data_IF_205478921128
#
_entry.id   IF_205478921128
#
_cell.length_a   1.000
_cell.length_b   1.000
_cell.length_c   1.000
_cell.angle_alpha   90.00
_cell.angle_beta   90.00
_cell.angle_gamma   90.00
#
_symmetry.space_group_name_H-M   'P 1'
#
loop_
_entity.id
_entity.type
_entity.pdbx_description
1 polymer ?
#
# COMPACT_ATOMS: atom_id res chain seq x y z
N UNK A 1 -38.02 9.57 12.14
CA UNK A 1 -36.43 9.45 12.07
C UNK A 1 -35.73 10.55 11.43
N UNK A 2 -34.95 11.16 11.99
CA UNK A 2 -33.59 12.54 12.11
C UNK A 2 -33.24 11.63 10.84
N UNK A 3 -33.01 13.02 9.42
CA UNK A 3 -32.17 12.69 8.76
C UNK A 3 -30.86 12.58 8.86
N UNK A 4 -30.11 11.57 7.55
CA UNK A 4 -28.59 11.36 8.45
C UNK A 4 -27.42 12.76 8.62
N UNK A 5 -26.85 13.00 8.92
CA UNK A 5 -25.76 14.14 8.95
C UNK A 5 -24.87 14.70 7.71
N UNK A 6 -24.93 13.01 6.87
CA UNK A 6 -24.13 13.17 5.50
C UNK A 6 -25.22 13.71 4.44
N UNK A 7 -26.62 14.10 4.52
CA UNK A 7 -27.25 14.51 3.91
C UNK A 7 -27.76 16.16 4.30
N UNK A 8 -27.51 17.02 3.06
CA UNK A 8 -27.46 18.32 3.25
C UNK A 8 -29.17 18.40 2.34
N UNK A 9 -30.05 19.78 2.97
CA UNK A 9 -31.06 19.91 2.37
C UNK A 9 -31.34 21.27 2.49
N UNK A 10 -31.40 22.12 1.32
CA UNK A 10 -31.80 23.29 1.52
C UNK A 10 -32.92 24.21 0.30
N UNK A 11 -33.60 24.73 0.43
CA UNK A 11 -33.93 25.02 1.87
C UNK A 11 -34.87 24.15 2.66
N UNK A 12 -34.55 23.66 4.41
CA UNK A 12 -35.42 22.68 4.76
C UNK A 12 -36.92 23.05 5.40
N UNK A 13 -36.94 24.09 5.38
CA UNK A 13 -38.78 24.41 5.06
C UNK A 13 -39.50 25.28 4.11
N UNK A 14 -40.49 25.55 3.85
CA UNK A 14 -41.21 26.63 2.90
C UNK A 14 -42.41 26.29 3.61
N UNK A 15 -42.99 27.65 2.06
CA UNK A 15 -44.32 27.77 1.78
C UNK A 15 -44.67 27.56 0.51
N UNK A 16 -45.82 27.45 0.24
CA UNK A 16 -45.87 27.30 -1.36
C UNK A 16 -44.83 26.33 -2.03
N UNK A 17 -45.11 26.13 -3.28
CA UNK A 17 -44.05 25.88 -4.16
C UNK A 17 -42.96 26.11 -4.25
N UNK A 18 -42.02 25.13 -3.74
CA UNK A 18 -40.14 25.69 -3.52
C UNK A 18 -39.61 24.35 -3.78
N UNK A 19 -38.59 24.83 -5.10
CA UNK A 19 -37.24 23.79 -5.29
C UNK A 19 -36.68 23.46 -3.98
N UNK A 20 -36.07 22.09 -3.90
CA UNK A 20 -35.54 22.06 -2.47
C UNK A 20 -34.05 21.44 -3.20
N UNK A 21 -33.17 21.71 -3.12
CA UNK A 21 -31.79 20.86 -3.18
C UNK A 21 -31.49 19.77 -2.31
N UNK A 22 -30.63 18.75 -2.78
CA UNK A 22 -30.76 17.55 -1.96
C UNK A 22 -29.86 17.30 -2.40
N UNK A 23 -28.35 17.20 -1.30
CA UNK A 23 -27.23 17.24 -1.48
C UNK A 23 -26.43 16.07 -0.44
N UNK A 24 -24.87 15.32 -1.27
CA UNK A 24 -24.45 15.32 -0.07
C UNK A 24 -23.27 16.14 0.66
N UNK A 25 -23.11 16.03 2.42
CA UNK A 25 -22.29 16.78 2.74
C UNK A 25 -20.50 16.88 2.39
N UNK A 26 -20.55 15.72 2.19
CA UNK A 26 -19.12 14.94 1.70
C UNK A 26 -19.03 13.93 0.91
N UNK A 27 -18.07 13.60 0.41
CA UNK A 27 -17.66 12.00 -0.76
C UNK A 27 -17.91 10.77 0.10
N UNK A 28 -18.58 9.91 -0.69
CA UNK A 28 -18.80 8.73 -0.15
C UNK A 28 -17.50 7.45 -0.53
N UNK A 29 -16.63 7.49 0.42
CA UNK A 29 -15.51 6.36 -0.39
C UNK A 29 -15.75 5.07 -0.15
N UNK A 30 -16.84 4.77 0.98
CA UNK A 30 -16.89 3.29 0.62
C UNK A 30 -17.93 2.49 -0.44
N UNK A 31 -17.32 1.28 -0.90
CA UNK A 31 -17.38 1.25 -2.05
C UNK A 31 -19.46 0.82 -2.26
N UNK A 32 -20.17 0.61 -0.85
CA UNK A 32 -21.55 -0.13 -1.19
C UNK A 32 -22.12 1.23 -0.77
N UNK A 33 -23.45 1.70 -1.70
CA UNK A 33 -24.18 2.85 -1.07
C UNK A 33 -24.48 2.88 -0.28
N UNK A 34 -24.77 4.11 -0.19
CA UNK A 34 -25.69 4.78 1.88
C UNK A 34 -27.00 5.25 1.56
N UNK A 35 -28.06 4.95 2.59
CA UNK A 35 -28.72 5.64 2.10
C UNK A 35 -29.90 5.93 3.39
N UNK A 36 -30.46 6.95 3.42
CA UNK A 36 -31.07 7.31 4.08
C UNK A 36 -32.74 7.79 3.54
N UNK A 37 -33.74 7.90 4.78
CA UNK A 37 -34.95 8.12 4.48
C UNK A 37 -35.35 9.93 4.77
N UNK A 38 -35.77 11.26 4.19
CA UNK A 38 -36.46 12.04 4.41
C UNK A 38 -37.55 11.81 4.52
N UNK A 39 -38.34 12.90 5.26
CA UNK A 39 -39.48 12.68 5.75
C UNK A 39 -40.53 14.21 5.55
N UNK A 40 -41.21 14.49 5.03
CA UNK A 40 -41.22 16.16 4.64
C UNK A 40 -42.96 15.72 5.48
N UNK A 41 -43.26 16.80 6.41
CA UNK A 41 -44.02 16.86 7.21
C UNK A 41 -45.08 17.71 6.85
N UNK A 42 -46.48 18.18 7.16
CA UNK A 42 -47.20 19.61 7.09
C UNK A 42 -48.40 19.37 7.87
N UNK A 43 -48.63 19.74 8.59
CA UNK A 43 -49.98 20.04 9.78
C UNK A 43 -51.20 19.35 9.41
N UNK A 44 -51.81 18.45 9.09
CA UNK A 44 -52.99 17.90 8.82
C UNK A 44 -52.71 17.03 8.00
N UNK A 45 -51.50 16.87 7.13
CA UNK A 45 -51.41 15.76 6.17
C UNK A 45 -50.50 14.34 6.95
N UNK A 46 -50.66 13.77 5.81
CA UNK A 46 -49.98 12.28 6.29
C UNK A 46 -48.30 12.42 5.93
N UNK A 47 -47.51 12.08 6.68
CA UNK A 47 -45.94 12.37 6.37
C UNK A 47 -45.59 11.60 4.91
N UNK A 48 -44.86 12.56 4.21
CA UNK A 48 -44.43 11.89 2.68
C UNK A 48 -42.96 11.68 3.14
N UNK A 49 -42.75 10.31 2.52
CA UNK A 49 -41.17 10.11 3.00
C UNK A 49 -40.71 9.51 1.72
N UNK A 50 -39.00 9.79 1.22
CA UNK A 50 -38.06 9.45 0.06
C UNK A 50 -36.94 8.93 0.52
N UNK A 51 -36.68 8.35 0.03
CA UNK A 51 -35.09 7.21 0.26
C UNK A 51 -34.55 8.23 -0.82
N UNK A 52 -33.14 8.92 -0.12
CA UNK A 52 -32.07 9.04 -0.68
C UNK A 52 -30.86 8.46 -0.86
N UNK A 53 -30.17 8.23 -1.78
CA UNK A 53 -29.26 7.34 -1.92
C UNK A 53 -27.91 8.01 -2.59
N UNK A 54 -26.75 7.58 -1.67
CA UNK A 54 -25.16 8.30 -2.35
C UNK A 54 -25.08 7.06 -3.12
N UNK A 55 -24.26 6.95 -3.79
CA UNK A 55 -23.63 5.70 -4.67
C UNK A 55 -21.86 5.69 -4.23
N UNK A 56 -21.93 4.07 -3.98
CA UNK A 56 -20.43 3.72 -3.22
C UNK A 56 -19.52 4.03 -4.32
N UNK A 57 -18.07 4.49 -3.41
CA UNK A 57 -17.37 4.81 -4.37
C UNK A 57 -16.46 3.44 -5.37
N UNK A 58 -16.31 3.56 -6.60
CA UNK A 58 -15.55 2.48 -7.51
C UNK A 58 -14.34 1.78 -6.71
N UNK A 59 -14.70 0.35 -6.77
CA UNK A 59 -13.47 -0.34 -5.93
C UNK A 59 -11.87 -0.06 -6.93
N UNK A 60 -10.96 0.28 -5.43
CA UNK A 60 -9.84 0.76 -5.83
C UNK A 60 -8.69 -0.03 -4.76
N UNK A 61 -7.33 0.44 -5.12
CA UNK A 61 -6.50 0.29 -4.03
C UNK A 61 -5.51 1.84 -4.66
N UNK A 62 -4.58 2.13 -3.63
CA UNK A 62 -3.39 3.16 -3.76
C UNK A 62 -2.86 3.13 -3.46
N UNK A 63 -1.17 2.46 -3.62
CA UNK A 63 -0.15 1.76 -2.70
C UNK A 63 0.80 2.79 -2.76
N UNK A 64 1.73 3.14 -2.09
CA UNK A 64 2.93 4.37 -2.02
C UNK A 64 3.81 3.49 -2.65
N UNK A 65 3.81 4.87 -4.20
CA UNK A 65 4.46 4.81 -5.04
C UNK A 65 5.66 3.99 -5.01
N UNK A 66 6.78 4.19 -3.97
CA UNK A 66 8.19 3.62 -3.48
C UNK A 66 8.41 3.56 -2.53
N UNK A 67 9.47 2.47 -1.82
CA UNK A 67 9.47 2.39 -1.03
C UNK A 67 11.35 2.10 -0.94
N UNK A 68 12.16 2.50 0.51
CA UNK A 68 13.76 1.90 0.01
C UNK A 68 14.42 1.36 1.59
N UNK A 69 14.83 0.76 1.50
CA UNK A 69 16.05 0.49 2.66
C UNK A 69 17.32 0.49 2.18
N UNK A 70 18.40 0.46 3.12
CA UNK A 70 19.81 0.85 3.12
C UNK A 70 20.46 -0.28 2.84
N UNK A 71 21.70 -0.13 2.49
CA UNK A 71 22.69 -1.17 1.94
C UNK A 71 23.02 -2.25 3.04
N UNK A 72 22.41 -2.04 4.72
CA UNK A 72 22.18 -2.87 6.03
C UNK A 72 20.99 -3.92 5.48
N UNK A 73 20.33 -3.00 4.46
CA UNK A 73 18.79 -3.85 5.04
C UNK A 73 18.10 -3.85 6.55
N UNK A 74 16.88 -4.03 6.43
CA UNK A 74 16.07 -3.39 7.22
C UNK A 74 14.21 -4.09 6.97
N UNK A 75 13.66 -3.92 7.95
CA UNK A 75 12.03 -4.06 7.21
C UNK A 75 11.59 -2.96 7.02
N UNK A 76 10.81 -2.47 6.27
CA UNK A 76 10.21 -1.82 5.22
C UNK A 76 8.61 -1.96 5.31
N UNK A 77 8.01 -0.68 5.95
CA UNK A 77 7.11 -0.69 5.46
C UNK A 77 6.60 -0.05 4.44
N UNK A 78 5.79 -0.92 4.05
CA UNK A 78 4.90 -0.09 2.63
C UNK A 78 3.15 -0.16 2.98
N UNK A 79 2.87 1.29 2.74
CA UNK A 79 1.02 1.15 2.99
C UNK A 79 1.00 1.72 1.65
N UNK A 80 -1.11 2.05 1.89
CA UNK A 80 -2.08 2.48 1.24
C UNK A 80 -3.49 2.61 1.36
N UNK A 81 -4.26 2.98 0.79
CA UNK A 81 -5.61 3.12 1.09
C UNK A 81 -6.22 2.18 -0.35
N UNK A 82 -7.52 1.99 0.76
CA UNK A 82 -8.44 0.96 -0.23
C UNK A 82 -9.82 1.03 0.55
N UNK A 83 -10.72 0.66 -0.49
CA UNK A 83 -11.92 0.32 -0.41
C UNK A 83 -12.36 -1.16 -0.69
N UNK A 84 -11.30 -1.84 -0.94
CA UNK A 84 -11.69 -3.37 -1.18
C UNK A 84 -12.05 -4.06 -0.16
N UNK A 85 -12.75 -4.88 -0.14
CA UNK A 85 -12.84 -6.46 0.82
C UNK A 85 -11.44 -7.41 0.60
N UNK A 86 -10.53 -7.35 -0.02
CA UNK A 86 -9.84 -8.21 -0.25
C UNK A 86 -8.56 -7.77 -0.71
N UNK A 87 -7.26 -7.82 -0.29
CA UNK A 87 -6.14 -7.60 -0.85
C UNK A 87 -4.61 -8.50 -1.17
N UNK A 88 -4.74 -8.74 -2.09
CA UNK A 88 -3.05 -9.65 -2.76
C UNK A 88 -2.44 -8.82 -3.39
N UNK A 89 -1.26 -9.34 -2.43
CA UNK A 89 0.46 -9.22 -2.39
C UNK A 89 0.86 -10.20 -3.52
N UNK A 90 1.98 -9.43 -4.52
CA UNK A 90 2.04 -10.53 -5.19
C UNK A 90 3.89 -10.02 -5.98
N UNK A 91 4.87 -10.63 -6.08
CA UNK A 91 5.95 -10.06 -6.29
C UNK A 91 5.97 -9.51 -8.10
N UNK A 92 6.42 -8.94 -8.39
CA UNK A 92 6.48 -8.65 -9.87
C UNK A 92 7.79 -8.20 -10.34
N UNK A 93 8.30 -7.87 -11.30
CA UNK A 93 9.47 -7.65 -11.49
C UNK A 93 10.67 -6.78 -10.72
N UNK A 94 12.03 -7.43 -10.96
CA UNK A 94 13.19 -6.82 -10.15
C UNK A 94 14.20 -7.98 -10.24
N UNK A 95 15.59 -7.63 -9.35
CA UNK A 95 16.41 -8.02 -8.98
C UNK A 95 16.67 -8.16 -7.55
N UNK A 96 15.56 -7.57 -6.99
CA UNK A 96 15.97 -7.68 -5.31
C UNK A 96 15.33 -9.05 -4.88
N UNK A 97 15.57 -9.98 -4.45
CA UNK A 97 15.64 -11.34 -3.39
C UNK A 97 14.50 -10.90 -2.30
N UNK A 98 13.57 -11.52 -1.91
CA UNK A 98 12.62 -10.97 -0.86
C UNK A 98 11.31 -11.63 -0.72
N UNK A 99 11.15 -12.42 0.73
CA UNK A 99 9.67 -13.02 0.34
C UNK A 99 8.60 -11.95 0.91
N UNK A 100 7.70 -12.27 0.65
CA UNK A 100 6.21 -11.93 1.11
C UNK A 100 5.64 -12.39 2.62
N UNK A 101 5.40 -11.32 3.28
CA UNK A 101 4.58 -11.70 4.36
C UNK A 101 4.07 -12.61 4.30
N UNK A 102 3.00 -13.38 4.86
CA UNK A 102 1.71 -14.33 4.79
C UNK A 102 0.34 -13.36 5.12
N UNK A 103 1.11 -12.45 5.59
CA UNK A 103 -0.14 -11.24 6.08
C UNK A 103 0.30 -10.12 6.00
N UNK A 104 -0.90 -8.98 6.16
CA UNK A 104 -0.68 -7.75 6.20
C UNK A 104 -1.69 -7.02 7.05
N UNK A 105 -1.74 -6.07 7.81
CA UNK A 105 -2.58 -4.95 8.67
C UNK A 105 -3.39 -4.43 7.34
N UNK A 106 -5.20 -3.90 7.80
CA UNK A 106 -5.94 -3.29 6.99
C UNK A 106 -7.28 -2.92 8.02
N UNK A 107 -7.40 -1.77 8.06
CA UNK A 107 -7.54 -0.97 9.14
C UNK A 107 -7.61 -1.64 10.74
N UNK A 108 -6.34 -1.68 11.21
CA UNK A 108 -5.49 -1.92 11.97
C UNK A 108 -5.75 -3.41 12.79
N UNK A 109 -6.70 -4.39 11.70
CA UNK A 109 -6.59 -5.84 11.73
C UNK A 109 -5.49 -6.78 11.20
N UNK A 110 -4.80 -7.72 11.58
CA UNK A 110 -3.98 -8.85 10.72
C UNK A 110 -4.62 -9.08 9.83
N UNK A 111 -4.83 -9.49 8.68
CA UNK A 111 -5.34 -10.13 7.74
C UNK A 111 -4.12 -11.06 6.55
N UNK A 112 -4.72 -12.02 6.13
CA UNK A 112 -4.24 -13.34 5.91
C UNK A 112 -4.10 -12.69 4.08
N UNK A 113 -2.33 -12.53 3.62
CA UNK A 113 -2.39 -11.88 2.21
C UNK A 113 -3.79 -12.93 1.41
N UNK A 114 -4.69 -11.95 0.22
CA UNK A 114 -5.62 -12.89 -0.26
C UNK A 114 -6.85 -13.33 0.31
N UNK A 115 -7.16 -13.01 1.60
CA UNK A 115 -8.03 -13.32 2.19
C UNK A 115 -9.55 -12.14 2.94
N UNK A 116 -10.35 -12.34 3.01
CA UNK A 116 -11.43 -11.34 3.02
C UNK A 116 -10.85 -10.63 4.80
N UNK A 117 -11.12 -9.44 4.33
CA UNK A 117 -10.81 -8.10 5.80
C UNK A 117 -11.98 -8.32 6.82
N UNK A 118 -11.50 -8.56 7.62
CA UNK A 118 -12.75 -8.98 9.10
C UNK A 118 -13.73 -7.48 8.95
N UNK A 119 -14.91 -7.82 9.13
CA UNK A 119 -15.89 -6.40 9.37
C UNK A 119 -15.72 -5.62 7.55
N UNK A 120 -15.41 -5.98 6.64
CA UNK A 120 -15.27 -5.24 5.75
C UNK A 120 -15.46 -3.89 5.76
N UNK A 121 -14.52 -3.53 6.21
CA UNK A 121 -13.92 -1.80 6.43
C UNK A 121 -14.45 -0.85 5.54
N UNK A 122 -14.26 -1.14 3.93
CA UNK A 122 -14.14 -1.07 2.78
C UNK A 122 -15.79 -0.88 2.15
N UNK A 123 -16.47 -1.49 2.82
CA UNK A 123 -17.83 -1.15 2.78
C UNK A 123 -18.61 0.18 2.97
N UNK A 124 -18.35 0.26 3.81
CA UNK A 124 -18.67 1.92 4.00
C UNK A 124 -17.90 3.45 4.58
N UNK A 125 -16.93 3.07 4.53
CA UNK A 125 -15.31 4.20 4.31
C UNK A 125 -13.85 2.93 3.65
N UNK A 126 -12.94 4.19 2.46
CA UNK A 126 -11.81 3.85 2.60
C UNK A 126 -11.36 3.41 4.08
N UNK A 127 -9.82 2.46 3.67
CA UNK A 127 -9.18 1.81 5.18
C UNK A 127 -8.04 2.21 4.52
N UNK A 128 -7.05 2.46 5.54
CA UNK A 128 -5.52 2.29 5.25
C UNK A 128 -5.16 0.80 5.82
N UNK A 129 -4.31 0.18 4.95
CA UNK A 129 -3.45 -0.99 5.15
C UNK A 129 -1.35 -0.63 4.90
N UNK A 130 -1.01 -1.82 5.44
CA UNK A 130 0.49 -1.39 5.91
C UNK A 130 0.44 -3.40 5.69
N UNK A 131 1.63 -3.35 4.56
CA UNK A 131 2.97 -4.61 4.98
C UNK A 131 4.30 -4.43 5.26
N UNK A 132 4.81 -4.95 5.94
CA UNK A 132 6.30 -4.93 6.77
C UNK A 132 7.14 -6.09 5.83
N UNK A 133 7.73 -5.97 5.20
CA UNK A 133 9.01 -6.87 4.30
C UNK A 133 10.02 -6.37 4.70
N UNK A 134 10.59 -7.64 5.29
CA UNK A 134 12.44 -7.88 5.47
C UNK A 134 13.03 -7.74 4.42
N UNK A 135 13.83 -6.67 4.45
CA UNK A 135 14.81 -6.27 2.92
C UNK A 135 16.29 -6.56 3.45
N UNK A 136 16.68 -7.71 2.36
CA UNK A 136 18.29 -8.37 3.27
C UNK A 136 19.07 -7.30 2.78
N UNK A 137 20.20 -7.58 3.30
CA UNK A 137 21.32 -6.24 3.33
C UNK A 137 22.03 -6.83 1.38
N UNK A 138 22.06 -5.43 0.89
CA UNK A 138 22.57 -5.64 -0.21
C UNK A 138 24.08 -5.51 -0.27
N UNK A 139 24.86 -6.66 -0.71
CA UNK A 139 26.60 -6.41 -1.03
C UNK A 139 26.84 -6.11 -2.31
N UNK A 140 25.72 -6.07 -3.25
CA UNK A 140 26.50 -5.63 -4.57
C UNK A 140 26.63 -4.31 -4.66
N UNK A 141 27.78 -3.93 -5.56
CA UNK A 141 28.12 -2.30 -6.01
C UNK A 141 26.76 -1.54 -6.48
N UNK A 142 25.61 -2.02 -6.68
CA UNK A 142 24.27 -1.78 -7.94
C UNK A 142 23.35 -1.90 -6.68
N UNK A 143 22.10 -1.28 -6.78
CA UNK A 143 21.08 -1.22 -6.04
C UNK A 143 20.01 -1.71 -6.76
N UNK A 144 19.19 -2.35 -6.19
CA UNK A 144 18.88 -3.90 -6.61
C UNK A 144 17.16 -3.01 -6.67
N UNK A 145 16.31 -3.52 -7.15
CA UNK A 145 14.73 -3.42 -6.99
C UNK A 145 13.83 -4.48 -6.91
N UNK A 146 12.32 -4.22 -6.50
CA UNK A 146 11.74 -5.39 -6.84
C UNK A 146 10.33 -4.41 -6.50
N UNK A 147 9.80 -4.87 -7.73
CA UNK A 147 7.96 -4.17 -7.39
C UNK A 147 7.20 -4.96 -7.06
N UNK A 148 6.39 -4.66 -5.82
CA UNK A 148 5.22 -4.79 -5.35
C UNK A 148 4.01 -4.85 -5.43
N UNK A 149 3.43 -5.51 -6.16
CA UNK A 149 2.02 -5.48 -6.40
C UNK A 149 1.03 -5.80 -5.96
N UNK A 150 -0.17 -5.06 -5.48
CA UNK A 150 -1.77 -4.98 -4.61
C UNK A 150 -1.98 -5.51 -5.92
N UNK A 151 -2.97 -6.13 -5.34
CA UNK A 151 -4.49 -6.31 -6.20
C UNK A 151 -5.71 -6.58 -5.35
N UNK A 152 -6.68 -5.36 -5.47
CA UNK A 152 -7.91 -5.49 -5.74
C UNK A 152 -9.06 -6.97 -5.61
N UNK A 153 -10.05 -6.59 -4.81
CA UNK A 153 -11.07 -8.00 -5.13
C UNK A 153 -11.75 -7.65 -6.44
N UNK A 154 -11.77 -6.06 -7.02
CA UNK A 154 -12.16 -5.93 -8.46
C UNK A 154 -11.24 -6.52 -9.59
N UNK A 155 -9.83 -6.73 -9.17
CA UNK A 155 -8.89 -6.97 -10.03
C UNK A 155 -7.89 -5.69 -10.79
N UNK A 156 -8.03 -4.58 -10.09
CA UNK A 156 -7.63 -3.16 -10.02
C UNK A 156 -6.08 -3.01 -9.74
N UNK A 157 -5.29 -2.89 -9.86
CA UNK A 157 -3.46 -3.42 -9.99
C UNK A 157 -2.96 -1.99 -9.47
N UNK A 158 -2.21 -1.70 -8.21
CA UNK A 158 -1.11 -0.61 -7.93
C UNK A 158 0.01 -1.28 -7.45
N UNK A 159 1.13 -0.44 -7.93
CA UNK A 159 2.11 -0.97 -7.95
C UNK A 159 3.17 -0.01 -6.71
N UNK A 160 3.97 -0.54 -5.91
CA UNK A 160 5.10 0.32 -5.85
C UNK A 160 6.37 -0.54 -6.01
N UNK A 161 7.61 0.69 -6.07
CA UNK A 161 8.80 0.41 -6.05
C UNK A 161 9.59 0.08 -4.78
N UNK A 162 10.43 -1.02 -4.16
CA UNK A 162 10.92 -1.32 -3.70
C UNK A 162 12.32 -1.20 -4.06
N UNK A 163 12.96 -0.53 -3.57
CA UNK A 163 14.90 -0.38 -3.73
C UNK A 163 15.86 -0.93 -2.51
N UNK A 164 16.54 -1.25 -2.47
CA UNK A 164 17.81 -2.20 -1.89
C UNK A 164 18.80 -1.09 -2.32
N UNK A 165 19.58 0.07 -1.36
CA UNK A 165 20.67 0.79 -1.56
C UNK A 165 22.04 -0.24 -1.98
N UNK A 166 22.59 -0.09 -2.99
CA UNK A 166 24.02 -0.26 -3.42
C UNK A 166 24.95 -0.74 -2.02
N UNK A 167 25.62 -1.68 -1.95
CA UNK A 167 26.46 -1.95 -1.07
C UNK A 167 27.93 -1.14 -1.14
N UNK A 168 28.98 -0.97 -0.38
CA UNK A 168 30.70 -0.56 -0.48
C UNK A 168 30.86 -1.24 -1.43
N UNK A 169 32.06 -0.92 -2.39
CA UNK A 169 32.77 -1.62 -2.83
C UNK A 169 34.03 -1.73 -2.05
N UNK A 170 34.07 -3.18 -1.98
CA UNK A 170 35.74 -3.35 -1.22
C UNK A 170 36.72 -3.91 -2.39
N UNK A 171 37.84 -4.39 -1.93
CA UNK A 171 38.50 -5.26 -2.25
C UNK A 171 39.86 -5.58 -1.18
N UNK A 172 39.77 -6.84 -0.57
CA UNK A 172 40.39 -7.30 0.38
C UNK A 172 41.80 -8.06 0.25
N UNK A 173 43.02 -8.31 0.53
CA UNK A 173 43.86 -9.00 0.51
C UNK A 173 44.40 -9.27 1.74
N UNK A 174 44.78 -10.45 1.92
CA UNK A 174 45.41 -10.94 3.59
C UNK A 174 46.41 -10.15 3.78
N UNK A 175 46.60 -9.78 5.24
CA UNK A 175 47.78 -8.78 5.43
C UNK A 175 48.98 -9.89 5.58
N UNK A 176 50.35 -8.55 5.65
CA UNK A 176 51.50 -9.29 5.80
C UNK A 176 52.27 -9.08 4.48
N UNK A 177 53.67 -9.52 4.45
CA UNK A 177 54.42 -10.14 3.70
C UNK A 177 54.02 -10.76 2.21
N UNK A 178 54.27 -10.85 1.26
CA UNK A 178 54.02 -11.58 0.55
C UNK A 178 55.74 -12.22 0.18
N UNK A 179 56.23 -13.63 1.03
CA UNK A 179 57.35 -13.87 0.44
C UNK A 179 57.60 -15.33 -0.70
N UNK A 180 58.44 -14.52 -1.05
CA UNK A 180 58.84 -15.58 -2.21
C UNK A 180 59.96 -16.39 -1.83
N UNK A 181 60.19 -17.78 -2.47
CA UNK A 181 61.96 -18.46 -2.27
C UNK A 181 63.08 -17.66 -3.26
N UNK A 182 64.06 -17.97 -3.45
CA UNK A 182 65.00 -17.76 -3.69
C UNK A 182 64.48 -18.19 -5.30
N UNK A 183 64.17 -19.03 -5.45
CA UNK A 183 63.88 -20.13 -6.93
C UNK A 183 62.74 -18.98 -7.20
N UNK A 184 61.35 -18.24 -6.60
CA UNK A 184 60.63 -17.38 -7.47
C UNK A 184 59.60 -18.64 -7.48
N UNK A 185 59.36 -19.30 -6.40
CA UNK A 185 58.13 -20.34 -6.55
C UNK A 185 56.76 -19.60 -6.51
N UNK A 186 56.14 -19.78 -6.99
CA UNK A 186 54.58 -19.11 -6.91
C UNK A 186 53.95 -19.54 -5.62
N UNK A 187 53.74 -18.20 -5.16
CA UNK A 187 53.03 -18.41 -4.55
C UNK A 187 51.44 -17.38 -4.52
N UNK A 188 50.37 -18.48 -3.85
CA UNK A 188 49.02 -18.16 -4.48
C UNK A 188 48.38 -17.31 -3.28
N UNK A 189 47.99 -16.09 -3.79
CA UNK A 189 47.64 -15.07 -2.67
C UNK A 189 45.71 -14.63 -2.86
N UNK A 190 44.88 -14.96 -2.12
CA UNK A 190 43.75 -15.04 -2.08
C UNK A 190 43.40 -13.13 -1.95
N UNK A 191 42.63 -12.53 -3.11
CA UNK A 191 42.01 -11.40 -3.33
C UNK A 191 40.53 -11.85 -2.67
N UNK A 192 39.36 -11.11 -2.14
CA UNK A 192 38.15 -10.66 -1.89
C UNK A 192 37.74 -9.51 -2.67
N UNK A 193 37.09 -9.54 -3.21
CA UNK A 193 36.22 -8.32 -3.83
C UNK A 193 34.70 -8.67 -4.46
N UNK A 194 34.03 -7.41 -4.55
CA UNK A 194 32.91 -7.20 -4.68
C UNK A 194 32.86 -6.40 -6.18
N UNK A 195 33.98 -5.62 -6.52
CA UNK A 195 34.33 -4.87 -8.12
C UNK A 195 35.36 -5.29 -8.55
N UNK A 196 35.88 -4.95 -9.97
CA UNK A 196 36.77 -4.65 -10.81
C UNK A 196 37.56 -4.44 -9.66
N UNK A 197 39.06 -5.11 -10.04
CA UNK A 197 40.21 -4.62 -9.59
C UNK A 197 41.61 -5.03 -10.55
N UNK A 198 42.75 -4.56 -9.87
CA UNK A 198 44.00 -4.51 -11.05
C UNK A 198 44.80 -4.13 -9.96
N UNK A 199 46.13 -4.94 -10.48
CA UNK A 199 47.58 -4.72 -9.28
C UNK A 199 48.52 -3.85 -10.70
N UNK A 200 49.42 -2.99 -10.09
CA UNK A 200 50.17 -1.96 -11.21
C UNK A 200 51.34 -2.27 -10.30
#
# INVERSE_FOLDING_TARGET
MAKANWVRVNPSSGSNNVNVNVSSTAEHTGRVARTTILTWKAANVANIERTVSQAGKPEYVDVADAASADKAGKVVTISGVSNSKKLTFTLGTGDLTITLPSSYTANSVNTANGANISGDPGAVAEYNFSIAINVPANTSTTAKTRQIIVTDEGGHEDVCLLTSASGDAYVTVAEGVIELDYKGTAVTVEVKSNTTWSIE
#
